data_IF_082283987007
#
_entry.id   IF_082283987007
#
_cell.length_a   1.000
_cell.length_b   1.000
_cell.length_c   1.000
_cell.angle_alpha   90.00
_cell.angle_beta   90.00
_cell.angle_gamma   90.00
#
_symmetry.space_group_name_H-M   'P 1'
#
loop_
_entity.id
_entity.type
_entity.pdbx_description
1 polymer ?
#
# COMPACT_ATOMS: atom_id res chain seq x y z
N UNK A 1 -20.76 8.43 -8.36
CA UNK A 1 -21.39 8.15 -9.79
C UNK A 1 -20.24 6.94 -10.55
N UNK A 2 -20.03 5.96 -10.34
CA UNK A 2 -19.94 4.98 -11.11
C UNK A 2 -19.61 5.18 -12.72
N UNK A 3 -18.42 5.33 -12.47
CA UNK A 3 -17.60 5.94 -13.98
C UNK A 3 -15.59 5.01 -14.20
N UNK A 4 -15.41 5.58 -15.06
CA UNK A 4 -13.93 4.99 -15.16
C UNK A 4 -12.78 5.65 -14.32
N UNK A 5 -13.16 6.91 -13.81
CA UNK A 5 -12.68 7.69 -13.45
C UNK A 5 -12.12 7.63 -11.82
N UNK A 6 -13.89 7.44 -10.94
CA UNK A 6 -13.85 6.51 -10.10
C UNK A 6 -13.54 5.43 -9.62
N UNK A 7 -13.46 4.73 -10.80
CA UNK A 7 -12.20 2.98 -11.14
C UNK A 7 -10.67 3.05 -10.94
N UNK A 8 -10.22 3.79 -11.48
CA UNK A 8 -9.16 4.52 -11.90
C UNK A 8 -8.35 5.13 -10.90
N UNK A 9 -9.21 6.10 -10.49
CA UNK A 9 -8.60 6.73 -9.22
C UNK A 9 -8.19 6.09 -8.22
N UNK A 10 -8.97 5.52 -7.46
CA UNK A 10 -8.63 4.22 -6.45
C UNK A 10 -7.34 3.02 -6.83
N UNK A 11 -8.32 2.96 -7.67
CA UNK A 11 -6.58 1.73 -8.53
C UNK A 11 -5.29 2.24 -8.50
N UNK A 12 -5.54 3.77 -9.20
CA UNK A 12 -3.80 4.31 -9.08
C UNK A 12 -3.53 4.65 -7.67
N UNK A 13 -4.06 5.09 -6.64
CA UNK A 13 -4.03 5.29 -5.20
C UNK A 13 -3.53 3.84 -4.58
N UNK A 14 -3.97 2.74 -4.71
CA UNK A 14 -3.49 1.35 -4.26
C UNK A 14 -2.53 0.86 -5.13
N UNK A 15 -2.54 1.47 -6.15
CA UNK A 15 -1.15 0.95 -7.03
C UNK A 15 -0.22 1.47 -6.84
N UNK A 16 0.23 3.06 -6.55
CA UNK A 16 1.44 3.59 -6.44
C UNK A 16 1.79 3.01 -4.40
N UNK A 17 0.96 2.62 -3.68
CA UNK A 17 1.13 3.05 -2.29
C UNK A 17 1.77 1.04 -2.44
N UNK A 18 1.30 0.36 -3.09
CA UNK A 18 1.69 -1.08 -3.47
C UNK A 18 3.22 -1.44 -3.93
N UNK A 19 3.13 -0.32 -4.82
CA UNK A 19 4.94 -0.77 -5.21
C UNK A 19 5.63 0.41 -4.51
N UNK A 20 4.97 1.32 -3.47
CA UNK A 20 5.99 2.08 -2.74
C UNK A 20 6.77 0.52 -1.42
N UNK A 21 5.45 -0.03 -0.92
CA UNK A 21 5.40 -1.16 0.09
C UNK A 21 6.54 -2.21 -0.47
N UNK A 22 6.46 -2.51 -1.74
CA UNK A 22 6.91 -3.67 -2.37
C UNK A 22 8.35 -3.22 -2.45
N UNK A 23 9.05 -2.07 -2.24
CA UNK A 23 10.31 -1.83 -2.07
C UNK A 23 10.86 -1.16 -0.46
N UNK A 24 9.64 -0.73 -0.04
CA UNK A 24 9.62 -0.43 1.67
C UNK A 24 9.88 -1.18 2.24
N UNK A 25 9.42 -2.47 2.43
CA UNK A 25 9.73 -3.61 3.39
C UNK A 25 10.94 -4.48 3.17
N UNK A 26 11.24 -4.78 1.86
CA UNK A 26 12.46 -5.37 1.87
C UNK A 26 13.38 -4.37 2.18
N UNK A 27 14.06 -3.00 2.26
CA UNK A 27 14.42 -2.69 2.58
C UNK A 27 14.82 -2.32 3.82
N UNK A 28 13.79 -2.32 4.37
CA UNK A 28 13.50 -2.22 5.97
C UNK A 28 14.16 -3.41 6.21
N UNK A 29 13.40 -4.96 5.86
CA UNK A 29 14.11 -5.91 6.88
C UNK A 29 15.49 -6.22 6.46
N UNK A 30 16.10 -6.09 5.27
CA UNK A 30 17.54 -5.70 5.22
C UNK A 30 18.45 -4.76 5.67
N UNK A 31 18.23 -3.85 5.96
CA UNK A 31 18.41 -2.62 7.37
C UNK A 31 18.16 -3.03 8.58
N UNK A 32 17.26 -3.48 9.03
CA UNK A 32 16.90 -4.22 10.54
C UNK A 32 17.96 -4.92 10.95
N UNK A 33 18.82 -6.16 10.44
CA UNK A 33 20.43 -6.77 10.38
C UNK A 33 21.10 -5.47 10.52
N UNK A 34 21.59 -4.85 10.55
CA UNK A 34 22.36 -4.10 11.03
C UNK A 34 22.19 -2.70 12.10
N UNK A 35 22.05 -3.01 13.15
CA UNK A 35 21.87 -2.29 14.67
C UNK A 35 22.43 -0.52 14.38
N UNK A 36 21.97 0.92 14.11
CA UNK A 36 22.13 1.79 14.57
C UNK A 36 21.40 2.78 14.90
N UNK A 37 21.15 3.37 15.60
CA UNK A 37 20.00 4.85 16.37
C UNK A 37 19.66 5.63 15.54
N UNK A 38 20.49 5.67 14.56
CA UNK A 38 20.16 7.17 13.55
C UNK A 38 18.97 6.00 12.32
N UNK A 39 19.44 4.66 12.50
CA UNK A 39 18.03 4.42 11.00
C UNK A 39 16.78 4.09 11.87
N UNK A 40 16.49 3.92 12.99
CA UNK A 40 14.89 3.47 14.06
C UNK A 40 14.69 4.88 13.93
N UNK A 41 15.02 6.35 13.60
CA UNK A 41 14.36 7.61 13.64
C UNK A 41 14.20 7.53 12.05
N UNK A 42 14.35 7.42 11.30
CA UNK A 42 14.61 7.33 9.56
C UNK A 42 13.12 6.70 9.22
N UNK A 43 13.17 5.44 9.98
CA UNK A 43 12.22 4.12 9.73
C UNK A 43 10.76 4.98 10.58
N UNK A 44 10.83 5.76 11.74
CA UNK A 44 9.97 6.31 12.31
C UNK A 44 9.20 7.74 11.54
N UNK A 45 10.34 8.19 11.20
CA UNK A 45 9.75 9.41 10.12
C UNK A 45 8.96 8.81 8.54
N UNK A 46 9.39 7.70 8.53
CA UNK A 46 8.92 7.16 7.21
C UNK A 46 6.75 7.20 7.59
N UNK A 47 7.04 5.82 8.62
CA UNK A 47 5.79 5.56 8.80
C UNK A 47 5.17 6.39 9.31
N UNK A 48 5.40 8.08 10.20
CA UNK A 48 4.43 9.10 10.61
C UNK A 48 4.29 9.79 9.17
N UNK A 49 4.99 9.95 8.25
CA UNK A 49 4.65 10.94 7.25
C UNK A 49 3.37 9.70 6.09
N UNK A 50 4.00 8.27 6.16
CA UNK A 50 2.78 7.50 5.24
C UNK A 50 1.03 7.45 6.29
N UNK A 51 1.35 7.45 7.58
CA UNK A 51 0.14 7.92 8.52
C UNK A 51 -0.25 9.33 8.27
N UNK A 52 0.53 10.57 8.09
CA UNK A 52 0.09 11.37 7.89
C UNK A 52 -0.71 12.13 6.41
N UNK A 53 0.07 11.61 5.49
CA UNK A 53 -0.80 10.89 4.12
C UNK A 53 -1.84 10.64 4.26
N UNK A 54 -2.28 9.85 4.49
CA UNK A 54 -3.12 8.57 4.59
C UNK A 54 -4.41 9.24 5.43
N UNK A 55 -3.83 9.81 6.41
CA UNK A 55 -5.13 10.98 7.34
C UNK A 55 -5.56 12.57 6.42
N UNK A 56 -4.49 12.84 5.94
CA UNK A 56 -4.85 14.15 5.04
C UNK A 56 -5.56 13.54 3.92
N UNK A 57 -5.56 12.64 3.10
CA UNK A 57 -6.22 12.06 1.97
C UNK A 57 -7.63 11.73 1.98
N UNK A 58 -7.84 10.87 3.34
CA UNK A 58 -8.86 11.01 4.15
C UNK A 58 -9.85 11.84 4.14
N UNK A 59 -8.95 12.66 4.92
CA UNK A 59 -9.69 14.34 5.43
C UNK A 59 -10.22 14.95 3.83
N UNK A 60 -8.99 14.98 3.42
CA UNK A 60 -9.12 15.57 1.74
C UNK A 60 -11.01 14.61 1.06
N UNK A 61 -10.74 13.71 1.22
CA UNK A 61 -11.54 12.94 0.90
C UNK A 61 -13.32 13.07 1.26
N UNK A 62 -13.21 13.28 2.60
CA UNK A 62 -14.18 13.31 3.46
C UNK A 62 -15.05 14.65 3.37
N UNK A 63 -14.14 15.82 3.13
CA UNK A 63 -14.41 17.24 2.30
C UNK A 63 -15.05 17.17 0.94
N UNK A 64 -14.40 16.68 0.29
CA UNK A 64 -14.77 16.18 -1.35
C UNK A 64 -16.31 15.51 -1.47
N UNK A 65 -16.45 14.65 -0.55
CA UNK A 65 -17.71 13.56 -0.80
C UNK A 65 -18.86 14.76 -0.05
N UNK A 66 -18.67 15.61 1.04
CA UNK A 66 -19.42 16.12 1.45
C UNK A 66 -20.25 17.31 1.20
N UNK A 67 -19.21 18.20 0.13
CA UNK A 67 -18.79 19.70 0.34
C UNK A 67 -18.69 20.03 -1.33
N UNK A 68 -19.00 18.91 -2.10
CA UNK A 68 -18.42 19.34 -3.36
C UNK A 68 -19.93 20.41 -4.12
N UNK A 69 -20.08 21.07 -5.09
CA UNK A 69 -21.44 21.25 -5.15
C UNK A 69 -22.48 20.26 -5.33
N UNK A 70 -22.34 19.32 -5.96
CA UNK A 70 -23.26 18.65 -5.86
C UNK A 70 -23.21 17.46 -4.42
N UNK A 71 -22.75 17.37 -3.70
CA UNK A 71 -22.29 16.97 -2.23
C UNK A 71 -23.85 16.72 -1.24
N UNK A 72 -24.21 15.88 -0.34
CA UNK A 72 -24.91 16.08 0.89
C UNK A 72 -24.89 16.96 2.00
N UNK A 73 -23.75 17.82 1.73
CA UNK A 73 -23.48 19.00 2.34
C UNK A 73 -23.94 18.78 4.02
N UNK A 74 -23.43 17.67 4.42
CA UNK A 74 -24.13 16.65 5.76
C UNK A 74 -25.27 16.70 6.04
N UNK A 75 -26.14 16.64 5.12
CA UNK A 75 -27.97 16.21 5.17
C UNK A 75 -27.83 15.07 5.28
N UNK A 76 -28.23 14.15 5.94
CA UNK A 76 -28.25 12.81 5.60
C UNK A 76 -29.61 12.41 5.36
N UNK A 77 -30.74 12.84 5.10
CA UNK A 77 -32.33 13.03 5.61
C UNK A 77 -32.81 13.99 5.14
N UNK A 78 -33.85 14.36 4.03
CA UNK A 78 -34.36 15.65 3.84
C UNK A 78 -35.30 15.26 2.57
N UNK A 79 -36.91 15.88 3.42
CA UNK A 79 -38.06 15.76 2.59
C UNK A 79 -38.58 14.04 2.15
N UNK A 80 -38.13 12.91 3.17
CA UNK A 80 -38.78 11.68 3.83
C UNK A 80 -37.75 10.69 2.94
N UNK A 81 -36.44 11.45 2.45
CA UNK A 81 -35.40 10.74 1.52
C UNK A 81 -33.83 10.22 1.84
N UNK A 82 -33.24 9.48 1.99
CA UNK A 82 -31.72 9.44 1.74
C UNK A 82 -30.91 10.19 0.95
N UNK A 83 -30.16 11.28 1.93
CA UNK A 83 -29.40 12.36 1.27
C UNK A 83 -28.34 11.73 -0.01
N UNK A 84 -28.03 11.60 -0.60
CA UNK A 84 -26.61 10.58 -1.65
C UNK A 84 -25.81 9.87 -0.69
N UNK A 85 -26.85 8.74 -0.41
CA UNK A 85 -26.19 7.49 0.98
C UNK A 85 -24.92 7.12 0.05
N UNK A 86 -24.64 7.46 -1.20
CA UNK A 86 -23.39 6.56 -1.93
C UNK A 86 -21.83 7.82 -1.69
N UNK A 87 -22.02 8.99 -1.07
CA UNK A 87 -21.21 9.89 -0.53
C UNK A 87 -21.14 9.85 0.93
N UNK A 88 -22.03 9.57 1.70
CA UNK A 88 -21.94 9.30 3.03
C UNK A 88 -21.33 7.52 2.93
N UNK A 89 -21.51 6.50 2.27
CA UNK A 89 -20.27 5.29 2.04
C UNK A 89 -19.38 5.49 1.77
N UNK A 90 -18.81 6.44 0.90
CA UNK A 90 -17.40 7.13 0.88
C UNK A 90 -16.95 7.64 1.87
N UNK A 91 -17.41 8.73 2.47
CA UNK A 91 -16.96 9.52 3.65
C UNK A 91 -17.16 8.66 5.15
N UNK A 92 -17.89 7.89 5.03
CA UNK A 92 -17.70 6.27 6.19
C UNK A 92 -16.35 5.46 6.12
N UNK A 93 -15.96 5.30 4.19
CA UNK A 93 -14.73 4.57 4.30
C UNK A 93 -13.51 5.33 4.77
N UNK A 94 -13.46 6.70 4.10
CA UNK A 94 -12.58 7.68 4.39
C UNK A 94 -12.25 7.89 6.12
N UNK A 95 -13.90 8.04 7.03
CA UNK A 95 -13.40 8.44 8.08
C UNK A 95 -12.54 6.89 9.03
N UNK A 96 -12.60 5.94 8.86
CA UNK A 96 -12.09 4.39 9.08
C UNK A 96 -10.36 4.88 8.88
N UNK A 97 -10.38 5.30 7.47
CA UNK A 97 -8.79 5.69 7.53
C UNK A 97 -8.15 6.77 7.70
N UNK A 98 -8.64 7.66 7.96
CA UNK A 98 -8.43 8.59 9.03
C UNK A 98 -7.96 8.58 10.20
N UNK A 99 -8.99 7.58 11.09
CA UNK A 99 -8.78 7.49 12.17
C UNK A 99 -7.40 6.29 12.19
N UNK A 100 -7.58 5.27 11.21
CA UNK A 100 -6.30 4.60 11.10
C UNK A 100 -5.16 4.91 10.99
N UNK A 101 -4.84 6.18 10.20
CA UNK A 101 -3.74 7.23 10.26
C UNK A 101 -3.40 7.90 11.47
N UNK A 102 -4.26 8.40 12.31
CA UNK A 102 -4.25 9.12 13.44
C UNK A 102 -3.50 8.14 14.49
N UNK A 103 -3.82 6.67 15.05
CA UNK A 103 -3.37 5.65 15.25
C UNK A 103 -2.73 5.50 15.45
N UNK A 104 -2.14 5.00 13.97
CA UNK A 104 -0.43 5.28 13.67
C UNK A 104 0.56 6.13 13.72
N UNK A 105 0.33 7.07 13.98
CA UNK A 105 1.24 8.72 14.37
C UNK A 105 1.16 8.31 15.95
N UNK A 106 0.05 8.26 16.42
CA UNK A 106 -0.21 8.17 17.92
C UNK A 106 0.71 6.93 18.63
N UNK A 107 1.15 5.84 17.78
CA UNK A 107 1.54 4.34 18.00
C UNK A 107 3.19 4.95 18.03
N UNK A 108 3.28 5.91 16.96
CA UNK A 108 4.85 6.68 16.79
C UNK A 108 5.09 7.31 17.95
N UNK A 109 4.36 8.21 18.42
CA UNK A 109 4.36 9.32 19.10
C UNK A 109 4.49 9.59 20.64
N UNK A 110 3.58 8.14 21.09
CA UNK A 110 3.33 8.06 22.37
C UNK A 110 3.99 6.41 22.58
N UNK A 111 3.97 6.60 23.93
CA UNK A 111 5.06 5.37 24.35
C UNK A 111 3.86 4.49 25.20
N UNK A 112 2.88 4.91 25.29
CA UNK A 112 2.06 3.90 26.62
C UNK A 112 0.68 4.16 25.46
N UNK A 113 0.66 3.42 23.97
CA UNK A 113 -0.33 3.02 23.12
C UNK A 113 -0.37 1.48 23.18
N UNK A 114 -1.04 0.46 23.42
CA UNK A 114 -0.84 -1.03 23.26
C UNK A 114 -0.21 -1.18 21.78
N UNK A 115 0.89 -2.15 21.99
CA UNK A 115 1.33 -2.70 20.59
C UNK A 115 0.75 -3.55 20.02
N UNK A 116 0.23 -3.24 18.52
CA UNK A 116 -0.46 -3.91 17.37
C UNK A 116 -1.71 -3.11 17.30
N UNK A 117 -1.98 -2.15 17.90
CA UNK A 117 -3.38 -1.26 18.04
C UNK A 117 -3.19 -0.35 17.08
N UNK A 118 -2.26 -0.17 16.01
CA UNK A 118 -1.58 0.40 14.72
C UNK A 118 -2.43 -0.30 13.67
N UNK A 119 -1.82 -1.84 14.11
CA UNK A 119 -2.54 -2.84 12.71
C UNK A 119 -3.79 -3.86 13.00
N UNK A 120 -4.23 -3.15 14.19
CA UNK A 120 -5.83 -3.49 14.55
C UNK A 120 -6.81 -2.57 13.62
N UNK A 121 -6.70 -1.39 13.22
CA UNK A 121 -7.42 -0.20 13.58
C UNK A 121 -7.33 -0.10 12.40
N UNK A 122 -5.86 -0.15 11.72
CA UNK A 122 -6.07 -0.56 10.06
C UNK A 122 -6.33 -1.82 9.55
N UNK A 123 -6.63 -2.47 9.87
CA UNK A 123 -7.48 -3.92 9.91
C UNK A 123 -8.79 -4.12 9.44
N UNK A 124 -8.83 -2.99 10.98
CA UNK A 124 -10.91 -2.56 10.81
C UNK A 124 -11.24 -2.01 9.83
N UNK A 125 -10.00 -0.56 9.32
CA UNK A 125 -10.51 0.18 8.25
C UNK A 125 -10.94 -0.57 7.14
N UNK A 126 -9.44 -1.45 6.77
CA UNK A 126 -9.93 -2.22 5.37
C UNK A 126 -11.00 -3.27 5.28
N UNK A 127 -11.28 -3.39 6.53
CA UNK A 127 -12.36 -4.29 6.26
C UNK A 127 -13.96 -3.74 6.18
N UNK A 128 -13.91 -2.31 6.96
CA UNK A 128 -15.08 -1.59 6.74
C UNK A 128 -15.25 -0.65 5.33
N UNK A 129 -13.49 -0.46 4.43
CA UNK A 129 -14.04 -0.65 2.89
C UNK A 129 -14.41 -2.07 2.19
N UNK A 130 -14.26 -3.47 2.77
CA UNK A 130 -14.72 -4.27 1.80
C UNK A 130 -16.19 -4.83 2.68
N UNK A 131 -16.74 -4.18 3.55
CA UNK A 131 -17.99 -4.29 4.24
C UNK A 131 -19.14 -3.20 3.03
N UNK A 132 -18.27 -1.88 3.44
CA UNK A 132 -19.34 -1.20 2.53
C UNK A 132 -19.29 -1.56 0.99
N UNK A 133 -18.21 -1.57 0.40
CA UNK A 133 -17.83 -2.24 -1.15
C UNK A 133 -18.67 -3.56 -1.36
N UNK A 134 -19.08 -4.46 -0.92
CA UNK A 134 -20.08 -5.38 -0.52
C UNK A 134 -21.43 -5.51 -0.48
N UNK A 135 -22.01 -4.35 0.16
CA UNK A 135 -23.59 -3.51 -0.11
C UNK A 135 -23.59 -2.70 -1.13
N UNK A 136 -22.50 -1.83 -1.71
CA UNK A 136 -22.19 -0.85 -2.49
C UNK A 136 -22.85 -2.02 -3.92
N UNK A 137 -22.45 -2.99 -4.15
CA UNK A 137 -22.40 -3.85 -5.44
C UNK A 137 -24.03 -4.95 -5.50
N UNK A 138 -24.44 -4.62 -4.17
CA UNK A 138 -26.06 -5.30 -4.16
C UNK A 138 -26.91 -4.74 -5.37
N UNK A 139 -28.03 -6.24 -5.89
CA UNK A 139 -28.42 -5.84 -7.10
C UNK A 139 -27.97 -5.27 -8.21
N UNK A 140 -26.63 -5.23 -8.63
CA UNK A 140 -25.73 -4.89 -10.36
C UNK A 140 -26.03 -6.01 -11.13
N UNK A 141 -26.05 -6.20 -12.19
CA UNK A 141 -26.58 -7.30 -13.43
C UNK A 141 -24.40 -7.89 -12.92
N UNK A 142 -25.23 -9.20 -13.41
CA UNK A 142 -24.34 -10.81 -13.16
C UNK A 142 -22.33 -10.58 -12.94
N UNK A 143 -22.12 -9.99 -14.19
CA UNK A 143 -20.87 -9.75 -14.67
C UNK A 143 -20.31 -8.30 -13.43
N UNK A 144 -20.90 -7.29 -13.39
CA UNK A 144 -20.74 -6.12 -12.77
C UNK A 144 -20.67 -6.69 -11.27
N UNK A 145 -21.40 -7.14 -10.71
CA UNK A 145 -21.60 -7.80 -9.32
C UNK A 145 -20.31 -8.93 -8.99
N UNK A 146 -20.10 -9.81 -10.03
CA UNK A 146 -19.05 -10.54 -9.83
C UNK A 146 -17.63 -10.25 -9.74
N UNK A 147 -17.22 -9.12 -10.59
CA UNK A 147 -16.21 -8.40 -11.01
C UNK A 147 -15.51 -7.88 -9.72
N UNK A 148 -16.70 -7.23 -9.05
CA UNK A 148 -15.94 -6.31 -7.83
C UNK A 148 -16.50 -7.75 -6.52
N UNK A 149 -16.67 -8.21 -7.01
CA UNK A 149 -16.63 -9.51 -5.76
C UNK A 149 -15.40 -10.23 -6.28
N UNK A 150 -14.64 -10.45 -7.06
CA UNK A 150 -13.17 -10.85 -6.85
C UNK A 150 -12.68 -9.78 -6.11
N UNK A 151 -12.81 -8.16 -6.13
CA UNK A 151 -12.06 -7.28 -5.46
C UNK A 151 -12.41 -7.25 -3.74
N UNK A 152 -13.52 -8.09 -3.54
CA UNK A 152 -13.39 -8.18 -2.01
C UNK A 152 -12.50 -9.09 -1.67
N UNK A 153 -12.38 -10.28 -2.28
CA UNK A 153 -10.71 -11.16 -1.71
C UNK A 153 -10.06 -10.32 -2.06
N UNK A 154 -9.52 -9.44 -2.95
CA UNK A 154 -8.38 -8.75 -2.21
C UNK A 154 -8.34 -8.20 -0.93
N UNK A 155 -9.26 -7.33 -0.87
CA UNK A 155 -9.66 -6.16 -0.03
C UNK A 155 -10.06 -7.27 1.50
N UNK A 156 -10.60 -8.28 1.55
CA UNK A 156 -10.93 -8.90 3.11
C UNK A 156 -9.43 -9.79 2.93
N UNK A 157 -8.94 -10.34 2.12
CA UNK A 157 -7.23 -11.07 2.38
C UNK A 157 -6.44 -10.05 3.18
N UNK A 158 -6.42 -8.79 2.73
CA UNK A 158 -5.31 -8.11 3.00
C UNK A 158 -6.04 -7.52 4.31
N UNK A 159 -7.40 -7.44 4.74
CA UNK A 159 -7.66 -7.23 6.07
C UNK A 159 -7.43 -8.12 7.03
N UNK A 160 -7.27 -9.31 6.57
CA UNK A 160 -6.98 -10.85 7.52
C UNK A 160 -5.73 -10.32 7.47
N UNK A 161 -5.11 -10.26 6.48
CA UNK A 161 -3.54 -10.60 6.62
C UNK A 161 -2.82 -9.06 7.97
N UNK A 162 -3.64 -8.27 7.77
CA UNK A 162 -3.33 -7.02 8.39
C UNK A 162 -3.52 -7.82 9.80
N UNK A 163 -4.81 -8.12 10.60
CA UNK A 163 -5.05 -8.67 12.06
C UNK A 163 -4.26 -9.42 11.85
N UNK A 164 -3.21 -10.63 11.19
CA UNK A 164 -2.69 -11.42 11.59
C UNK A 164 -1.36 -10.83 12.33
N UNK A 165 -0.75 -9.67 11.43
CA UNK A 165 0.15 -8.80 12.03
C UNK A 165 -0.16 -8.19 13.24
N UNK A 166 -1.53 -8.26 13.83
CA UNK A 166 -1.28 -7.74 15.31
C UNK A 166 -0.70 -8.64 16.20
N UNK A 167 -0.57 -9.88 15.72
CA UNK A 167 0.11 -11.15 16.56
C UNK A 167 1.85 -11.30 16.09
N UNK A 168 1.42 -11.66 14.62
CA UNK A 168 2.59 -11.78 14.14
C UNK A 168 3.60 -10.48 13.97
N UNK A 169 3.90 -9.49 14.64
CA UNK A 169 4.37 -8.02 14.27
C UNK A 169 6.09 -8.45 13.42
N UNK A 170 5.85 -7.53 12.39
CA UNK A 170 6.94 -7.30 11.84
C UNK A 170 7.56 -8.37 10.44
N UNK A 171 6.53 -9.54 10.68
CA UNK A 171 6.80 -10.69 9.55
C UNK A 171 6.93 -9.88 8.42
N UNK A 172 8.07 -10.08 7.69
CA UNK A 172 8.53 -9.83 6.40
C UNK A 172 7.53 -10.18 5.28
N UNK A 173 7.36 -11.95 5.59
CA UNK A 173 6.08 -12.45 4.41
C UNK A 173 4.71 -11.96 4.87
N UNK A 174 4.77 -11.77 5.50
CA UNK A 174 3.16 -11.15 5.54
C UNK A 174 3.25 -9.81 5.61
N UNK A 175 4.39 -9.10 5.58
CA UNK A 175 4.32 -8.01 5.04
C UNK A 175 4.53 -7.45 3.25
N UNK A 176 5.16 -8.53 3.04
CA UNK A 176 5.02 -8.83 1.23
C UNK A 176 3.79 -9.21 0.76
N UNK A 177 2.74 -10.34 1.15
CA UNK A 177 1.49 -11.07 1.41
C UNK A 177 0.93 -9.87 1.09
N UNK A 178 0.61 -8.93 1.98
CA UNK A 178 -0.35 -7.44 1.84
C UNK A 178 0.11 -6.97 0.69
N UNK A 179 1.30 -6.40 0.85
CA UNK A 179 1.47 -5.78 -0.47
C UNK A 179 1.44 -6.29 -1.68
N UNK A 180 1.66 -8.07 -1.81
CA UNK A 180 0.55 -7.99 -3.01
C UNK A 180 -0.20 -8.28 -3.51
N UNK A 181 -1.62 -8.44 -2.24
CA UNK A 181 -2.61 -8.16 -2.63
C UNK A 181 -3.41 -6.41 -2.64
N UNK A 182 -2.53 -5.87 -2.16
CA UNK A 182 -2.85 -3.76 -2.14
C UNK A 182 -2.49 -3.84 -4.05
N UNK A 183 -1.21 -4.31 -4.24
CA UNK A 183 -1.14 -4.41 -5.74
C UNK A 183 -2.20 -4.82 -6.56
N UNK A 184 -2.20 -6.11 -6.17
CA UNK A 184 -4.04 -6.50 -6.87
C UNK A 184 -4.61 -5.54 -6.66
N UNK A 185 -5.32 -4.90 -5.11
CA UNK A 185 -6.43 -4.48 -5.52
C UNK A 185 -6.58 -3.00 -6.47
N UNK A 186 -5.19 -2.64 -6.17
CA UNK A 186 -4.94 -1.41 -7.61
C UNK A 186 -5.22 -1.54 -8.81
N UNK A 187 -4.64 -2.88 -9.28
CA UNK A 187 -4.89 -3.33 -10.65
C UNK A 187 -5.83 -3.81 -11.27
N UNK A 188 -6.88 -4.56 -10.05
CA UNK A 188 -7.99 -4.73 -10.45
C UNK A 188 -9.08 -3.48 -10.33
N UNK A 189 -8.82 -2.54 -9.72
CA UNK A 189 -9.72 -1.23 -10.31
C UNK A 189 -9.85 -0.83 -11.51
N UNK A 190 -8.59 -0.94 -11.84
CA UNK A 190 -8.46 -0.36 -13.05
C UNK A 190 -9.08 -1.59 -14.01
N UNK A 191 -9.04 -2.74 -13.65
CA UNK A 191 -9.69 -3.74 -14.73
C UNK A 191 -11.18 -3.27 -14.35
N UNK A 192 -11.50 -3.17 -13.83
CA UNK A 192 -13.25 -2.63 -13.21
C UNK A 192 -13.36 -1.50 -14.78
N UNK A 193 -12.71 -0.47 -14.06
CA UNK A 193 -12.74 0.22 -14.77
C UNK A 193 -12.68 0.38 -16.64
N UNK A 194 -11.97 -1.12 -17.12
CA UNK A 194 -11.79 -1.69 -18.26
C UNK A 194 -12.91 -1.81 -18.70
N UNK A 195 -13.43 -3.10 -18.12
CA UNK A 195 -14.61 -4.03 -18.74
C UNK A 195 -15.71 -3.05 -18.45
N UNK A 196 -16.29 -2.48 -17.56
CA UNK A 196 -17.54 -1.89 -16.96
C UNK A 196 -17.41 -0.60 -17.99
N UNK A 197 -16.36 0.29 -18.23
CA UNK A 197 -16.61 1.51 -18.84
C UNK A 197 -15.06 1.50 -20.01
N UNK A 198 -15.78 0.62 -20.84
CA UNK A 198 -14.62 0.91 -22.13
C UNK A 198 -14.45 1.97 -22.66
N UNK A 199 -13.05 2.48 -22.17
CA UNK A 199 -12.63 4.17 -22.13
C UNK A 199 -12.92 3.78 -23.76
N UNK A 200 -12.83 5.49 -24.61
CA UNK A 200 -12.75 5.78 -26.14
C UNK A 200 -13.98 4.76 -27.00
N UNK A 201 -15.32 4.45 -26.21
CA UNK A 201 -16.36 3.92 -26.81
C UNK A 201 -16.26 2.91 -27.13
N UNK A 202 -15.63 1.65 -26.98
CA UNK A 202 -15.53 0.31 -27.06
C UNK A 202 -16.44 -0.49 -27.22
N UNK A 203 -16.82 -1.68 -27.61
CA UNK A 203 -18.10 -2.64 -27.01
C UNK A 203 -18.22 -2.53 -25.87
N UNK A 204 -19.52 -2.78 -25.28
CA UNK A 204 -19.82 -2.55 -23.78
C UNK A 204 -19.72 -4.34 -24.01
N UNK A 205 -19.05 -5.33 -23.13
CA UNK A 205 -19.42 -6.79 -22.39
C UNK A 205 -20.90 -6.63 -22.27
N UNK A 206 -21.44 -7.97 -22.51
CA UNK A 206 -22.46 -8.69 -22.21
C UNK A 206 -22.30 -9.22 -20.66
N UNK A 207 -23.42 -8.55 -19.92
CA UNK A 207 -23.40 -8.54 -18.59
C UNK A 207 -23.70 -10.42 -18.19
N UNK A 208 -24.55 -11.44 -19.04
CA UNK A 208 -25.06 -12.07 -18.88
C UNK A 208 -24.42 -13.30 -19.65
N UNK A 209 -22.92 -12.98 -20.10
CA UNK A 209 -22.58 -13.76 -20.82
C UNK A 209 -21.64 -14.87 -19.46
N UNK A 210 -21.91 -16.30 -19.46
CA UNK A 210 -21.38 -16.45 -18.35
C UNK A 210 -19.58 -17.00 -18.56
N UNK A 211 -19.24 -17.04 -20.35
CA UNK A 211 -17.89 -16.83 -20.53
C UNK A 211 -17.34 -15.69 -20.13
N UNK A 212 -18.05 -14.65 -20.27
CA UNK A 212 -16.91 -13.26 -19.72
C UNK A 212 -17.16 -13.35 -18.13
N UNK A 213 -17.63 -14.11 -17.09
CA UNK A 213 -17.32 -14.51 -15.99
C UNK A 213 -16.10 -15.37 -15.56
N UNK A 214 -16.46 -16.54 -16.31
CA UNK A 214 -15.63 -17.09 -16.40
C UNK A 214 -13.91 -17.04 -16.87
N UNK A 215 -13.66 -15.86 -18.13
CA UNK A 215 -12.44 -15.13 -18.63
C UNK A 215 -12.57 -14.00 -17.40
N UNK A 216 -13.03 -13.14 -17.36
CA UNK A 216 -12.60 -11.79 -15.75
C UNK A 216 -12.29 -12.76 -14.46
N UNK A 217 -12.83 -14.06 -14.20
CA UNK A 217 -12.10 -14.93 -13.10
C UNK A 217 -10.27 -15.35 -13.58
N UNK A 218 -10.12 -15.81 -14.71
CA UNK A 218 -8.87 -16.12 -15.16
C UNK A 218 -7.66 -14.76 -15.15
N UNK A 219 -8.56 -13.64 -15.67
CA UNK A 219 -7.91 -12.16 -15.71
C UNK A 219 -7.17 -11.79 -14.14
N UNK A 220 -8.32 -11.97 -13.11
CA UNK A 220 -7.70 -11.97 -11.55
C UNK A 220 -6.60 -12.98 -11.34
N UNK A 221 -6.64 -14.22 -11.38
CA UNK A 221 -5.23 -15.10 -11.33
C UNK A 221 -4.59 -14.61 -12.07
N UNK A 222 -4.35 -13.90 -13.31
CA UNK A 222 -3.53 -13.42 -14.09
C UNK A 222 -2.49 -12.12 -13.35
N UNK A 223 -3.98 -11.09 -12.70
CA UNK A 223 -3.55 -10.22 -11.75
C UNK A 223 -2.10 -10.32 -10.94
N UNK A 224 -2.44 -11.29 -9.66
CA UNK A 224 -2.63 -11.83 -8.67
C UNK A 224 -0.77 -12.36 -8.87
N UNK A 225 -0.87 -13.49 -10.14
CA UNK A 225 0.36 -13.45 -10.26
C UNK A 225 1.45 -12.33 -11.11
N UNK A 226 1.23 -11.60 -11.40
CA UNK A 226 1.97 -10.51 -11.49
C UNK A 226 2.19 -9.93 -10.58
N UNK A 227 0.96 -9.25 -9.72
CA UNK A 227 1.46 -8.75 -8.29
C UNK A 227 2.48 -9.61 -7.38
N UNK A 228 2.19 -10.50 -7.47
CA UNK A 228 3.52 -11.65 -6.94
C UNK A 228 4.94 -11.38 -7.46
N UNK A 229 4.89 -11.39 -8.87
CA UNK A 229 6.29 -11.34 -9.79
C UNK A 229 6.73 -9.86 -9.47
N UNK A 230 5.98 -8.80 -9.01
CA UNK A 230 6.13 -7.83 -9.20
C UNK A 230 6.90 -7.37 -7.54
N UNK A 231 6.44 -8.02 -6.84
CA UNK A 231 6.90 -7.92 -5.54
C UNK A 231 8.09 -9.20 -5.44
N UNK A 232 8.02 -9.95 -5.79
CA UNK A 232 9.32 -10.62 -5.79
C UNK A 232 10.83 -10.22 -6.57
N UNK A 233 10.37 -9.61 -7.54
CA UNK A 233 11.81 -8.62 -8.56
C UNK A 233 12.03 -7.60 -7.62
N UNK A 234 10.90 -6.85 -7.33
CA UNK A 234 11.27 -5.56 -6.21
C UNK A 234 12.09 -6.19 -4.82
N UNK A 235 11.50 -7.22 -4.45
CA UNK A 235 12.76 -7.88 -3.29
C UNK A 235 14.10 -7.86 -3.74
N UNK A 236 14.29 -8.71 -4.99
CA UNK A 236 15.68 -9.16 -5.64
C UNK A 236 16.10 -8.11 -6.04
N UNK A 237 15.73 -6.96 -6.69
CA UNK A 237 16.15 -5.94 -7.05
C UNK A 237 16.73 -4.98 -5.45
N UNK A 238 16.07 -4.90 -4.18
CA UNK A 238 16.65 -4.31 -3.34
C UNK A 238 17.81 -5.13 -2.79
N UNK A 239 17.59 -6.48 -2.67
CA UNK A 239 18.81 -7.55 -2.02
C UNK A 239 19.90 -6.95 -2.97
N UNK A 240 20.11 -7.06 -4.18
CA UNK A 240 21.08 -6.97 -4.91
C UNK A 240 21.64 -5.33 -5.25
N UNK A 241 20.87 -4.47 -5.38
CA UNK A 241 21.33 -3.03 -4.75
C UNK A 241 21.63 -3.04 -3.44
N UNK A 242 21.94 -3.37 -2.43
CA UNK A 242 22.30 -3.49 -1.39
C UNK A 242 23.28 -4.21 -0.58
N UNK A 243 23.73 -5.60 -1.72
CA UNK A 243 24.88 -6.34 -1.70
C UNK A 243 25.70 -5.65 -2.43
N UNK A 244 25.58 -4.61 -3.59
CA UNK A 244 26.82 -3.91 -4.36
C UNK A 244 26.81 -2.59 -3.55
N UNK A 245 26.15 -2.36 -3.09
CA UNK A 245 26.70 -1.24 -2.05
C UNK A 245 27.19 -1.63 -1.15
N UNK A 246 27.18 -2.45 -0.25
CA UNK A 246 28.38 -3.39 0.78
C UNK A 246 29.45 -3.11 0.15
N UNK A 247 29.64 -4.20 -0.98
CA UNK A 247 30.90 -4.67 -1.85
C UNK A 247 31.79 -3.21 -1.98
N UNK A 248 30.97 -2.80 -2.45
CA UNK A 248 31.89 -1.02 -2.74
C UNK A 248 32.37 -0.05 -1.63
N UNK A 249 31.65 -0.30 -0.83
CA UNK A 249 31.75 0.43 0.92
C UNK A 249 32.93 -0.20 1.24
N UNK A 250 33.28 -1.96 1.36
CA UNK A 250 33.96 -2.59 1.53
C UNK A 250 35.71 -2.74 0.80
N UNK A 251 35.40 -2.24 -0.60
CA UNK A 251 36.40 -1.67 -1.64
C UNK A 251 37.01 -0.82 -1.50
N UNK A 252 36.13 0.44 -0.90
CA UNK A 252 36.51 1.90 -0.17
C UNK A 252 37.16 1.94 0.85
N UNK A 253 37.04 1.35 1.45
CA UNK A 253 37.67 1.10 3.24
C UNK A 253 39.29 0.40 3.00
N UNK A 254 38.88 -0.85 2.26
CA UNK A 254 40.18 -1.64 1.88
C UNK A 254 40.98 -0.88 0.99
N UNK A 255 41.10 0.14 0.04
CA UNK A 255 41.96 1.04 -0.26
C UNK A 255 42.24 1.84 0.33
N UNK A 256 41.03 2.94 1.54
CA UNK A 256 41.58 3.65 2.00
C UNK A 256 42.79 3.02 3.20
N UNK A 257 42.72 2.02 3.71
CA UNK A 257 43.76 1.12 4.75
C UNK A 257 45.39 0.62 4.31
N UNK A 258 44.85 0.24 2.80
CA UNK A 258 45.75 0.12 2.33
C UNK A 258 46.76 1.74 1.62
N UNK A 259 46.13 2.49 1.23
CA UNK A 259 47.13 3.64 1.70
C UNK A 259 47.66 3.96 2.99
N UNK A 260 46.88 3.93 3.73
CA UNK A 260 47.39 4.58 5.14
C UNK A 260 48.35 3.75 5.22
N UNK A 261 48.39 2.57 5.39
CA UNK A 261 49.65 1.22 5.59
C UNK A 261 50.91 1.72 5.16
N UNK A 262 50.72 1.98 4.00
CA UNK A 262 51.86 2.30 2.72
C UNK A 262 52.17 3.76 3.14
N UNK A 263 51.51 4.76 3.94
CA UNK A 263 52.12 5.74 4.45
C UNK A 263 52.83 5.96 5.47
N UNK A 264 52.55 4.74 6.01
CA UNK A 264 53.39 4.87 7.55
C UNK A 264 54.36 4.19 6.87
N UNK A 265 54.65 3.29 6.09
CA UNK A 265 55.48 2.41 5.77
C UNK A 265 56.80 3.73 5.38
N UNK A 266 56.14 4.09 3.97
CA UNK A 266 56.89 5.35 3.89
C UNK A 266 57.94 6.18 4.57
N UNK A 267 56.89 6.62 5.63
CA UNK A 267 57.44 7.19 6.80
C UNK A 267 58.63 6.95 7.51
N UNK A 268 58.65 5.81 8.19
CA UNK A 268 59.48 4.89 9.01
C UNK A 268 60.99 5.12 8.12
N UNK A 269 60.19 4.40 6.62
CA UNK A 269 61.75 4.20 6.07
C UNK A 269 62.70 5.83 5.49
N UNK A 270 61.61 6.31 5.24
CA UNK A 270 62.66 7.87 5.33
C UNK A 270 63.43 8.72 6.72
N UNK A 271 62.82 8.15 7.92
CA UNK A 271 63.59 9.15 8.92
C UNK A 271 64.51 7.83 9.19
N UNK A 272 65.49 6.21 8.20
CA UNK A 272 66.19 5.64 8.30
C UNK A 272 67.80 6.14 8.15
N UNK A 273 67.29 7.13 6.99
CA UNK A 273 68.46 7.34 5.87
C UNK A 273 69.26 8.68 6.17
N UNK A 274 69.03 9.06 7.55
CA UNK A 274 69.94 10.31 8.51
C UNK A 274 70.94 9.63 9.51
N UNK A 275 71.80 9.07 9.07
CA UNK A 275 73.25 9.15 10.17
C UNK A 275 74.59 8.85 9.01
#
# INVERSE_FOLDING_TARGET
>A
MANFKGHALPGSFFLIVGLWWSVKYPLMYFHQKGKSSRRTHYHQCLEIIEAAIRTLFSVIGILAEQFVPDGPHLHLYHENEWCKLMNWQHSTMYLFFAVSGIVDMLTCLVSHVPLGLDRLVMAVAVFTEGFLFYYHVHNRPPLDQHIHSLLLCAVFGGAFSIFVEVVLRDNIVLQLFRTSLVILQGTWFWQIGFVLFPPFGGPEWDQKDDANLMFVTMCFCWHYLAALCIVAISYSLVFCHLTRLKRHGGEIIGIRKLKSDHTYQTALLSGSDEE
#
